data_IF_370600129262
#
_entry.id   IF_370600129262
#
_cell.length_a   1.000
_cell.length_b   1.000
_cell.length_c   1.000
_cell.angle_alpha   90.00
_cell.angle_beta   90.00
_cell.angle_gamma   90.00
#
_symmetry.space_group_name_H-M   'P 1'
#
loop_
_entity.id
_entity.type
_entity.pdbx_description
1 polymer ?
#
# COMPACT_ATOMS: atom_id res chain seq x y z
N UNK A 1 18.39 10.24 -6.69
CA UNK A 1 17.11 9.99 -6.97
C UNK A 1 16.74 9.37 -5.68
N UNK A 2 15.66 10.48 -4.60
CA UNK A 2 15.05 9.82 -3.65
C UNK A 2 13.99 9.40 -3.59
N UNK A 3 13.87 8.84 -2.87
CA UNK A 3 12.12 8.12 -2.57
C UNK A 3 11.36 9.63 -2.25
N UNK A 4 11.90 10.49 -1.51
CA UNK A 4 11.08 11.27 -1.24
C UNK A 4 10.43 11.98 -2.86
N UNK A 5 11.11 11.84 -3.79
CA UNK A 5 10.24 12.50 -5.17
C UNK A 5 9.22 11.88 -5.45
N UNK A 6 8.96 10.96 -5.01
CA UNK A 6 7.68 10.17 -5.69
C UNK A 6 6.63 10.42 -5.03
N UNK A 7 5.08 10.96 -6.29
CA UNK A 7 4.28 11.59 -5.55
C UNK A 7 3.65 10.35 -5.01
N UNK A 8 3.22 10.69 -3.96
CA UNK A 8 2.38 9.22 -2.98
C UNK A 8 0.66 10.00 -3.02
N UNK A 9 -0.11 8.67 -2.64
CA UNK A 9 -1.57 9.66 -2.79
C UNK A 9 -1.61 10.25 -1.27
N UNK A 10 -0.82 9.74 -0.44
CA UNK A 10 -1.04 10.13 1.00
C UNK A 10 0.02 10.57 1.65
N UNK A 11 0.68 11.12 2.42
CA UNK A 11 2.36 11.34 3.74
C UNK A 11 2.16 9.86 4.29
N UNK A 12 1.19 9.33 4.82
CA UNK A 12 1.12 8.29 5.72
C UNK A 12 1.56 6.66 5.02
N UNK A 13 1.21 6.87 3.20
CA UNK A 13 1.39 5.55 2.43
C UNK A 13 3.13 5.88 1.89
N UNK A 14 3.22 7.28 1.97
CA UNK A 14 4.77 7.48 1.82
C UNK A 14 5.70 6.71 3.27
N UNK A 15 5.17 7.12 4.17
CA UNK A 15 6.12 6.71 5.43
C UNK A 15 6.29 5.34 5.59
N UNK A 16 4.52 4.67 5.76
CA UNK A 16 4.80 3.11 5.68
C UNK A 16 5.80 2.82 4.48
N UNK A 17 5.96 3.15 3.16
CA UNK A 17 6.68 3.04 2.35
C UNK A 17 8.10 3.00 3.05
N UNK A 18 8.40 3.77 3.32
CA UNK A 18 9.90 4.06 3.56
C UNK A 18 10.46 3.77 5.00
N UNK A 19 9.86 3.35 5.91
CA UNK A 19 9.70 2.36 7.04
C UNK A 19 10.20 1.19 6.46
N UNK A 20 9.49 0.31 6.06
CA UNK A 20 8.81 -0.81 5.74
C UNK A 20 9.71 -1.82 4.39
N UNK A 21 9.77 -0.93 3.27
CA UNK A 21 10.27 -1.06 2.31
C UNK A 21 11.45 -1.90 2.09
N UNK A 22 11.39 -3.14 1.64
CA UNK A 22 12.99 -4.13 1.43
C UNK A 22 12.80 -4.39 0.48
N UNK A 23 14.25 -5.21 0.02
CA UNK A 23 14.79 -5.79 -1.50
C UNK A 23 14.31 -7.41 -1.69
N UNK A 24 13.43 -7.88 -2.07
CA UNK A 24 13.00 -9.02 -2.34
C UNK A 24 13.76 -10.01 -2.43
N UNK A 25 15.25 -9.47 -2.68
CA UNK A 25 16.22 -10.66 -2.87
C UNK A 25 17.00 -10.89 -2.14
N UNK A 26 17.50 -9.26 -0.65
CA UNK A 26 18.67 -9.97 0.21
C UNK A 26 17.99 -8.81 1.45
N UNK A 27 16.72 -8.60 1.23
CA UNK A 27 16.40 -8.20 2.58
C UNK A 27 16.36 -7.13 3.00
N UNK A 28 17.65 -5.97 2.10
CA UNK A 28 18.26 -4.63 2.30
C UNK A 28 17.38 -3.96 2.25
N UNK A 29 17.68 -2.79 3.59
CA UNK A 29 16.36 -1.16 3.32
C UNK A 29 17.04 -0.34 2.26
N UNK A 30 18.26 -0.82 2.01
CA UNK A 30 18.88 0.68 0.70
C UNK A 30 18.29 0.31 -0.86
N UNK A 31 16.86 0.76 -0.31
CA UNK A 31 16.17 0.65 -1.55
C UNK A 31 16.45 2.49 -2.45
N UNK A 32 16.67 3.08 -3.65
CA UNK A 32 16.43 4.02 -4.22
C UNK A 32 15.13 4.17 -5.23
N UNK A 33 15.07 4.93 -5.34
CA UNK A 33 13.92 5.14 -6.65
C UNK A 33 14.81 5.47 -8.01
N UNK A 34 14.27 4.88 -8.92
CA UNK A 34 14.78 4.52 -10.38
C UNK A 34 14.40 5.17 -11.38
N UNK A 35 13.25 4.97 -11.45
CA UNK A 35 12.02 5.70 -12.48
C UNK A 35 10.35 5.05 -12.56
N UNK A 36 9.96 6.16 -12.96
CA UNK A 36 8.48 5.71 -13.03
C UNK A 36 7.52 6.26 -12.11
N UNK A 37 6.47 6.21 -11.70
CA UNK A 37 5.14 7.25 -11.39
C UNK A 37 4.32 6.12 -10.80
N UNK A 38 4.05 6.86 -9.65
CA UNK A 38 3.05 5.67 -8.46
C UNK A 38 1.86 5.48 -9.62
N UNK A 39 1.00 4.34 -9.22
CA UNK A 39 2.36 3.28 -8.43
C UNK A 39 3.01 2.21 -8.73
N UNK A 40 3.02 2.41 -10.88
CA UNK A 40 4.19 2.09 -11.52
C UNK A 40 5.56 2.51 -11.30
N UNK A 41 6.33 2.73 -10.33
CA UNK A 41 7.35 2.50 -9.65
C UNK A 41 8.72 1.49 -10.20
N UNK A 42 9.33 1.85 -10.49
CA UNK A 42 11.24 1.10 -10.60
C UNK A 42 11.65 1.24 -9.20
N UNK A 43 12.16 0.61 -8.69
CA UNK A 43 13.38 0.45 -7.48
C UNK A 43 14.56 -0.49 -7.59
N UNK A 44 15.63 0.52 -7.44
CA UNK A 44 16.50 0.13 -7.63
C UNK A 44 17.54 -0.82 -5.92
N UNK A 45 18.03 -1.76 -5.80
CA UNK A 45 18.74 -2.31 -4.40
C UNK A 45 20.63 -1.83 -4.35
N UNK A 46 20.67 -0.66 -3.73
CA UNK A 46 21.92 -0.79 -3.82
C UNK A 46 22.85 -1.54 -3.33
N UNK A 47 22.33 -2.91 -2.20
CA UNK A 47 23.51 -3.83 -1.95
C UNK A 47 23.52 -4.91 -2.65
N UNK A 48 22.15 -5.41 -3.93
CA UNK A 48 22.39 -6.62 -4.92
C UNK A 48 22.37 -6.49 -5.81
N UNK A 49 21.77 -4.83 -6.42
CA UNK A 49 22.19 -4.10 -7.79
C UNK A 49 21.13 -4.37 -8.51
N UNK A 50 20.24 -5.32 -8.02
CA UNK A 50 18.49 -5.65 -8.60
C UNK A 50 17.67 -4.77 -8.47
N UNK A 51 16.78 -4.56 -9.64
CA UNK A 51 15.48 -3.68 -10.01
C UNK A 51 14.81 -4.55 -9.49
N UNK A 52 13.22 -3.69 -8.72
CA UNK A 52 12.55 -4.32 -8.30
C UNK A 52 10.98 -3.50 -8.72
N UNK A 53 9.60 -3.78 -8.44
CA UNK A 53 8.65 -2.60 -8.49
C UNK A 53 8.36 -2.42 -7.15
N UNK A 54 7.36 -1.92 -7.27
CA UNK A 54 6.64 -1.83 -5.77
C UNK A 54 6.26 -2.45 -4.78
N UNK A 55 5.22 -3.29 -5.59
CA UNK A 55 4.94 -4.72 -4.76
C UNK A 55 5.67 -5.58 -4.68
N UNK A 56 7.09 -6.18 -5.02
CA UNK A 56 8.28 -6.55 -4.59
C UNK A 56 8.91 -5.89 -3.06
N UNK A 57 8.84 -4.52 -3.46
CA UNK A 57 9.57 -4.04 -2.51
C UNK A 57 8.85 -3.84 -0.33
N UNK A 58 7.32 -4.05 -1.09
CA UNK A 58 6.21 -4.63 0.23
C UNK A 58 5.42 -5.72 0.23
N UNK A 59 5.70 -6.37 -0.69
CA UNK A 59 5.95 -8.35 -0.53
C UNK A 59 6.03 -8.96 0.30
N UNK A 60 7.01 -8.40 1.49
CA UNK A 60 7.07 -8.72 2.67
C UNK A 60 6.09 -8.33 3.78
N UNK A 61 5.83 -7.22 3.36
CA UNK A 61 4.38 -6.71 4.09
C UNK A 61 3.24 -7.43 3.73
N UNK A 62 3.32 -7.39 3.10
CA UNK A 62 1.98 -8.23 2.24
C UNK A 62 1.35 -9.29 3.75
N UNK A 63 0.82 -9.68 4.01
CA UNK A 63 0.68 -10.91 5.66
C UNK A 63 0.65 -11.87 4.42
N UNK A 64 1.21 -12.82 4.70
CA UNK A 64 1.23 -14.65 4.29
C UNK A 64 -0.15 -15.16 4.40
N UNK A 65 -1.07 -14.73 4.35
CA UNK A 65 -2.61 -14.91 4.59
C UNK A 65 -3.78 -14.83 3.86
N UNK A 66 -4.63 -15.69 3.47
CA UNK A 66 -5.63 -15.45 2.82
C UNK A 66 -6.77 -14.74 3.51
N UNK A 67 -6.34 -14.04 4.73
CA UNK A 67 -7.53 -14.05 5.52
C UNK A 67 -7.31 -12.64 5.71
N UNK A 68 -7.05 -11.27 4.74
CA UNK A 68 -6.53 -10.25 5.06
C UNK A 68 -6.62 -9.26 3.66
N UNK A 69 -7.98 -9.76 3.05
CA UNK A 69 -8.10 -9.05 1.60
C UNK A 69 -9.10 -7.83 2.45
N UNK A 70 -8.99 -6.61 2.99
CA UNK A 70 -9.68 -5.70 3.22
C UNK A 70 -9.97 -4.88 2.32
N UNK A 71 -10.90 -4.81 1.34
CA UNK A 71 -11.67 -3.72 0.30
C UNK A 71 -11.55 -2.68 0.98
N UNK A 72 -11.02 -1.89 0.27
CA UNK A 72 -10.65 -0.11 0.95
C UNK A 72 -11.90 0.31 0.45
N UNK A 73 -12.94 1.06 1.99
CA UNK A 73 -14.29 1.65 1.97
C UNK A 73 -14.26 2.80 0.74
N UNK A 74 -13.28 3.53 0.66
CA UNK A 74 -13.31 4.75 -0.39
C UNK A 74 -13.55 4.29 -1.98
N UNK A 75 -12.00 3.05 -2.67
CA UNK A 75 -11.73 3.41 -3.55
C UNK A 75 -11.84 1.60 -3.53
N UNK A 76 -12.64 0.72 -3.27
CA UNK A 76 -12.76 -0.84 -3.38
C UNK A 76 -11.42 -1.30 -3.93
N UNK A 77 -10.23 -0.73 -3.56
CA UNK A 77 -8.66 -1.09 -3.87
C UNK A 77 -8.57 -2.11 -2.42
N UNK A 78 -7.64 -3.43 -3.28
CA UNK A 78 -7.03 -4.37 -2.32
C UNK A 78 -5.79 -4.24 -1.66
N UNK A 79 -5.28 -3.08 -1.53
CA UNK A 79 -4.19 -2.94 -1.51
C UNK A 79 -3.76 -1.88 -0.02
N UNK A 80 -4.27 -2.35 0.73
CA UNK A 80 -4.31 -2.05 2.46
C UNK A 80 -3.35 -2.52 3.29
N UNK A 81 -2.23 -2.10 3.69
CA UNK A 81 -1.02 -2.19 4.82
C UNK A 81 -1.47 -1.40 5.74
N UNK A 82 -0.87 -2.04 7.17
CA UNK A 82 -0.71 -1.27 8.15
C UNK A 82 -1.87 -0.04 8.57
N UNK A 83 -3.53 -0.70 8.15
CA UNK A 83 -4.78 0.43 7.83
C UNK A 83 -4.94 1.22 7.06
N UNK A 84 -3.89 1.34 5.97
CA UNK A 84 -3.80 2.25 5.10
C UNK A 84 -3.84 1.55 3.79
N UNK A 85 -5.30 2.45 2.59
CA UNK A 85 -4.71 2.43 1.55
C UNK A 85 -4.02 2.80 0.58
N UNK A 86 -3.36 1.69 -0.07
CA UNK A 86 -2.08 2.42 -0.84
C UNK A 86 -2.61 2.56 -2.52
N UNK A 87 -4.23 2.19 -2.78
CA UNK A 87 -4.68 2.88 -4.02
C UNK A 87 -4.95 4.37 -3.87
N UNK A 88 -5.63 4.65 -2.83
CA UNK A 88 -6.32 5.93 -2.73
C UNK A 88 -5.95 6.92 -1.30
N UNK A 89 -4.75 6.32 -0.34
CA UNK A 89 -4.23 6.87 1.24
C UNK A 89 -5.15 7.10 1.79
N UNK A 90 -6.52 6.10 1.67
CA UNK A 90 -6.77 6.19 2.85
C UNK A 90 -7.30 5.09 4.12
N UNK A 91 -6.79 6.12 5.76
CA UNK A 91 -6.70 5.41 6.60
C UNK A 91 -7.81 4.79 7.64
N UNK A 92 -7.70 3.80 7.73
CA UNK A 92 -8.61 2.90 8.64
C UNK A 92 -8.54 2.75 9.75
N UNK A 93 -9.46 3.49 10.60
CA UNK A 93 -9.82 3.71 11.91
C UNK A 93 -9.71 2.41 12.38
N UNK A 94 -9.29 2.10 13.64
CA UNK A 94 -9.08 0.58 13.97
C UNK A 94 -10.26 0.65 15.15
N UNK A 95 -10.99 -0.01 15.24
CA UNK A 95 -11.87 -0.79 16.20
C UNK A 95 -13.08 -0.38 15.16
N UNK A 96 -13.14 0.63 14.20
CA UNK A 96 -14.51 0.49 12.65
C UNK A 96 -15.03 -0.35 11.95
N UNK A 97 -16.25 -0.77 11.99
CA UNK A 97 -16.56 -1.64 11.30
C UNK A 97 -17.37 -1.48 9.93
N UNK A 98 -16.04 -1.89 9.08
CA UNK A 98 -16.64 -0.71 7.94
C UNK A 98 -17.70 -1.32 6.84
N UNK A 99 -17.62 -3.20 7.02
CA UNK A 99 -18.62 -3.51 6.60
C UNK A 99 -19.47 -3.43 6.96
N UNK A 100 -19.98 -2.87 8.46
CA UNK A 100 -21.62 -2.76 8.86
C UNK A 100 -21.75 -1.45 8.31
N UNK A 101 -21.16 -0.51 7.87
CA UNK A 101 -21.33 0.79 7.42
C UNK A 101 -21.77 0.61 5.72
N UNK A 102 -21.07 0.02 5.36
CA UNK A 102 -21.23 -0.62 3.81
C UNK A 102 -22.67 -0.95 3.83
N UNK A 103 -23.05 -1.59 4.32
CA UNK A 103 -24.32 -2.71 4.59
C UNK A 103 -25.89 -2.02 5.17
N UNK A 104 -25.18 -0.90 6.39
CA UNK A 104 -26.14 -0.14 6.01
C UNK A 104 -26.73 0.98 4.84
N UNK A 105 -25.69 1.38 4.19
CA UNK A 105 -25.77 2.25 3.42
C UNK A 105 -26.50 1.80 1.69
N UNK A 106 -26.26 0.45 2.00
CA UNK A 106 -26.74 -0.28 0.27
C UNK A 106 -28.28 -0.38 1.13
N UNK A 107 -28.45 -0.67 2.53
CA UNK A 107 -30.06 -0.96 3.14
C UNK A 107 -30.63 0.42 2.33
N UNK A 108 -30.01 1.29 3.03
CA UNK A 108 -30.82 3.16 2.68
C UNK A 108 -30.82 3.33 0.92
N UNK A 109 -29.93 2.82 0.00
CA UNK A 109 -30.23 2.84 -1.16
C UNK A 109 -30.85 2.07 -1.55
N UNK A 110 -31.74 1.26 -1.16
CA UNK A 110 -32.77 0.08 -1.51
C UNK A 110 -33.93 0.38 -1.15
N UNK A 111 -34.03 1.57 -0.17
CA UNK A 111 -35.17 2.05 0.29
C UNK A 111 -35.61 3.24 -0.16
N UNK A 112 -35.14 3.95 -0.91
CA UNK A 112 -35.35 4.98 -2.09
C UNK A 112 -35.70 4.40 -3.73
#
# INVERSE_FOLDING_TARGET
MNISEIDFPSSEVKEIFVKNASCCHCQSKNIGWKSGEYPNISLYCSGCEQEMDFYDAIACLLPDKEDLYFECPECEGDNVIEGICFSCGFELEEGRDYDREKYVCWLMEKND
#
